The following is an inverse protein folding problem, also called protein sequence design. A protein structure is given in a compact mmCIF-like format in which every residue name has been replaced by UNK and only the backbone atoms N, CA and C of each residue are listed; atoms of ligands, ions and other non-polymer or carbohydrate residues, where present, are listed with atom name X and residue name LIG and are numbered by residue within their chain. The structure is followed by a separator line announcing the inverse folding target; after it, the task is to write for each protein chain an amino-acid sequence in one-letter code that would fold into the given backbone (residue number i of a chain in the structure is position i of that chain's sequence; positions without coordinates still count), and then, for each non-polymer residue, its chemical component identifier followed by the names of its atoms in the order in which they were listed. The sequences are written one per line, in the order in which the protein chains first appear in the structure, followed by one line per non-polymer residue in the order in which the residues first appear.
data_IF_482121882115
#
_entry.id   IF_482121882115
#
_cell.length_a   1.000
_cell.length_b   1.000
_cell.length_c   1.000
_cell.angle_alpha   90.00
_cell.angle_beta   90.00
_cell.angle_gamma   90.00
#
_symmetry.space_group_name_H-M   'P 1'
#
loop_
_entity.id
_entity.type
_entity.pdbx_description
1 polymer ?
#
# COMPACT_ATOMS: atom_id res chain seq x y z
N UNK A 1 11.82 12.84 38.39
CA UNK A 1 12.22 13.89 37.44
C UNK A 1 12.16 12.98 35.55
N UNK A 2 10.88 13.20 35.07
CA UNK A 2 11.17 12.29 33.66
C UNK A 2 11.98 13.17 33.33
N UNK A 3 12.09 11.81 32.20
CA UNK A 3 13.44 12.03 31.49
C UNK A 3 13.02 12.74 30.14
N UNK A 4 12.90 13.93 29.91
CA UNK A 4 12.29 15.13 29.16
C UNK A 4 13.34 15.27 27.81
N UNK A 5 14.54 14.17 27.88
CA UNK A 5 15.15 14.40 26.86
C UNK A 5 14.66 13.19 25.49
N UNK A 6 14.49 12.17 25.80
CA UNK A 6 13.99 10.93 25.48
C UNK A 6 12.33 11.23 24.81
N UNK A 7 11.54 11.70 25.45
CA UNK A 7 10.18 11.97 25.15
C UNK A 7 10.44 12.83 23.91
N UNK A 8 11.46 14.16 23.62
CA UNK A 8 11.08 14.68 22.22
C UNK A 8 12.34 14.17 21.47
N UNK A 9 13.63 13.50 21.71
CA UNK A 9 14.14 12.42 20.80
C UNK A 9 13.03 11.49 20.01
N UNK A 10 12.09 10.93 20.94
CA UNK A 10 11.36 9.71 20.03
C UNK A 10 10.24 10.67 19.54
N UNK A 11 9.50 11.70 19.83
CA UNK A 11 9.09 13.14 18.74
C UNK A 11 9.61 13.00 17.48
N UNK A 12 10.61 13.53 17.73
CA UNK A 12 11.68 14.14 16.32
C UNK A 12 11.89 12.61 15.56
N UNK A 13 12.58 11.22 16.13
CA UNK A 13 12.88 10.08 15.32
C UNK A 13 11.41 9.85 14.77
N UNK A 14 10.02 9.89 15.49
CA UNK A 14 8.51 9.23 14.57
C UNK A 14 8.59 10.61 13.74
N UNK A 15 8.55 11.43 13.64
CA UNK A 15 8.26 12.78 12.42
C UNK A 15 9.29 12.73 11.31
N UNK A 16 10.57 12.18 12.00
CA UNK A 16 11.19 12.62 10.86
C UNK A 16 11.34 11.07 9.55
N UNK A 17 11.19 10.09 10.92
CA UNK A 17 10.74 8.39 9.85
C UNK A 17 9.15 8.76 8.89
N UNK A 18 8.00 9.08 9.17
CA UNK A 18 7.33 9.52 8.99
C UNK A 18 7.45 10.69 7.39
N UNK A 19 8.75 11.64 7.55
CA UNK A 19 8.33 12.32 6.35
C UNK A 19 9.78 11.36 5.41
N UNK A 20 10.67 10.52 5.79
CA UNK A 20 11.54 9.63 5.12
C UNK A 20 10.84 8.49 4.57
N UNK A 21 9.22 8.08 5.00
CA UNK A 21 8.31 7.67 4.46
C UNK A 21 8.05 8.37 3.10
N UNK A 22 7.48 9.13 3.11
CA UNK A 22 6.48 10.12 2.51
C UNK A 22 7.54 10.64 1.14
N UNK A 23 8.84 10.72 1.43
CA UNK A 23 9.67 11.01 0.62
C UNK A 23 10.30 9.63 -0.29
N UNK A 24 10.03 8.52 0.52
CA UNK A 24 10.33 7.30 -0.49
C UNK A 24 9.31 6.96 -1.12
N UNK A 25 8.13 6.95 -0.33
CA UNK A 25 7.08 6.77 -0.88
C UNK A 25 5.93 7.63 -2.59
N UNK A 26 6.23 8.93 -2.20
CA UNK A 26 6.07 9.97 -3.65
C UNK A 26 6.96 9.21 -4.81
N UNK A 27 7.75 8.72 -5.04
CA UNK A 27 8.98 8.75 -5.74
C UNK A 27 8.27 7.07 -6.48
N UNK A 28 7.92 7.16 -7.10
CA UNK A 28 7.86 5.99 -8.12
C UNK A 28 8.42 4.85 -8.38
N UNK A 29 8.45 3.50 -8.55
CA UNK A 29 9.28 2.44 -8.66
C UNK A 29 7.62 1.67 -9.81
N UNK A 30 9.16 0.55 -10.34
CA UNK A 30 8.63 -0.13 -11.75
C UNK A 30 7.89 -0.84 -11.12
N UNK A 31 8.36 -1.96 -9.77
CA UNK A 31 8.37 -3.30 -9.73
C UNK A 31 8.47 -3.89 -10.26
N UNK A 32 9.69 -4.59 -10.96
CA UNK A 32 10.02 -5.36 -12.31
C UNK A 32 9.05 -5.07 -13.38
N UNK A 33 8.52 -4.02 -13.80
CA UNK A 33 8.12 -3.74 -15.27
C UNK A 33 8.64 -2.58 -15.64
N UNK A 34 8.70 -2.24 -16.69
CA UNK A 34 8.96 -1.14 -17.98
C UNK A 34 8.15 0.32 -17.78
N UNK A 35 7.33 0.37 -16.33
CA UNK A 35 6.54 1.46 -16.40
C UNK A 35 6.89 1.91 -15.09
N UNK A 36 6.84 3.07 -14.21
CA UNK A 36 7.17 3.66 -13.63
C UNK A 36 5.54 3.69 -12.75
N UNK A 37 5.02 3.07 -11.13
CA UNK A 37 3.89 3.07 -10.94
C UNK A 37 3.79 4.16 -9.54
N UNK A 38 3.06 4.68 -9.39
CA UNK A 38 3.14 5.49 -8.05
C UNK A 38 2.51 4.51 -6.85
N UNK A 39 2.92 5.09 -5.47
CA UNK A 39 2.10 4.52 -4.91
C UNK A 39 0.71 3.96 -4.51
N UNK A 40 -0.38 5.38 -5.14
CA UNK A 40 -1.93 4.56 -4.81
C UNK A 40 -2.03 3.65 -6.10
N UNK A 41 -1.40 3.84 -7.26
CA UNK A 41 -1.50 2.86 -8.29
C UNK A 41 -1.46 1.33 -7.66
N UNK A 42 0.02 1.27 -7.44
CA UNK A 42 0.67 -0.20 -6.67
C UNK A 42 -0.15 -0.78 -5.33
N UNK A 43 -1.11 -0.23 -4.53
CA UNK A 43 -2.04 -0.29 -3.85
C UNK A 43 -3.22 -0.74 -4.44
N UNK A 44 -4.04 0.05 -5.23
CA UNK A 44 -5.19 -0.24 -6.26
C UNK A 44 -4.56 -1.81 -7.06
N UNK A 45 -3.88 -1.47 -7.46
CA UNK A 45 -3.05 -3.22 -8.80
C UNK A 45 -3.82 -4.23 -7.16
N UNK A 46 -3.13 -4.15 -5.63
CA UNK A 46 -3.09 -5.26 -4.94
C UNK A 46 -4.79 -5.38 -4.43
N UNK A 47 -5.38 -4.44 -4.59
CA UNK A 47 -6.76 -4.57 -4.57
C UNK A 47 -8.05 -5.13 -5.39
N UNK A 48 -7.23 -4.41 -6.66
CA UNK A 48 -8.00 -5.17 -7.73
C UNK A 48 -7.10 -6.98 -7.54
N UNK A 49 -6.35 -7.52 -7.50
CA UNK A 49 -5.98 -8.33 -7.41
C UNK A 49 -6.80 -9.10 -6.08
N UNK A 50 -6.64 -8.81 -4.64
CA UNK A 50 -7.35 -9.41 -3.38
C UNK A 50 -9.07 -9.63 -4.07
N UNK A 51 -9.25 -8.84 -5.04
CA UNK A 51 -10.69 -9.00 -5.12
C UNK A 51 -11.41 -8.49 -6.64
N UNK A 52 -11.55 -9.79 -7.05
CA UNK A 52 -11.97 -10.29 -8.39
C UNK A 52 -12.98 -9.82 -9.09
N UNK A 53 -13.45 -9.31 -10.48
CA UNK A 53 -14.46 -9.13 -10.85
C UNK A 53 -15.39 -8.04 -10.66
N UNK A 54 -14.81 -7.05 -9.61
CA UNK A 54 -15.00 -5.68 -9.34
C UNK A 54 -14.95 -5.01 -10.20
N UNK A 55 -16.45 -4.37 -10.39
CA UNK A 55 -16.28 -2.62 -11.06
C UNK A 55 -16.13 -1.44 -10.67
N UNK A 56 -16.02 -0.61 -11.17
CA UNK A 56 -15.62 0.67 -10.87
C UNK A 56 -16.62 1.49 -9.39
N UNK A 57 -17.72 1.13 -9.55
CA UNK A 57 -18.30 1.17 -8.52
C UNK A 57 -18.32 0.66 -7.26
N UNK A 58 -18.26 -1.09 -7.37
CA UNK A 58 -18.08 -1.60 -6.41
C UNK A 58 -16.40 -1.49 -5.17
N UNK A 59 -15.83 -1.07 -6.15
CA UNK A 59 -14.06 -0.72 -6.05
C UNK A 59 -14.16 0.66 -5.11
N UNK A 60 -15.03 2.03 -5.49
CA UNK A 60 -14.71 3.26 -4.87
C UNK A 60 -15.59 3.11 -3.29
N UNK A 61 -16.65 1.87 -3.52
CA UNK A 61 -17.69 1.61 -2.32
C UNK A 61 -16.52 0.63 -1.23
N UNK A 62 -15.68 0.59 -1.48
CA UNK A 62 -15.00 -0.98 -0.77
C UNK A 62 -13.49 0.26 -0.41
N UNK A 63 -13.44 0.91 -0.69
CA UNK A 63 -12.41 2.04 -0.71
C UNK A 63 -12.41 3.27 -0.16
N UNK A 64 -13.64 3.66 -0.03
CA UNK A 64 -14.42 4.79 0.59
C UNK A 64 -13.87 5.93 0.18
N UNK A 65 -13.69 6.21 -1.68
CA UNK A 65 -13.72 7.23 -1.99
C UNK A 65 -14.38 7.41 -3.20
N UNK A 66 -13.90 8.53 -3.92
CA UNK A 66 -15.25 8.96 -5.10
C UNK A 66 -14.89 7.86 -6.39
N UNK A 67 -16.14 7.65 -7.12
CA UNK A 67 -15.59 7.12 -8.49
C UNK A 67 -14.90 7.76 -9.29
N UNK A 68 -14.65 9.26 -9.25
CA UNK A 68 -13.63 9.94 -10.09
C UNK A 68 -12.79 9.53 -9.51
N UNK A 69 -12.06 9.31 -8.92
CA UNK A 69 -10.92 9.23 -7.98
C UNK A 69 -10.29 7.30 -8.59
N UNK A 70 -11.15 6.92 -8.36
CA UNK A 70 -11.24 5.20 -8.67
C UNK A 70 -10.87 5.05 -10.54
N UNK A 71 -11.64 5.71 -10.89
CA UNK A 71 -11.68 6.19 -12.78
C UNK A 71 -10.42 6.91 -13.13
N UNK A 72 -10.14 7.91 -12.70
CA UNK A 72 -8.27 8.33 -12.96
C UNK A 72 -7.64 7.42 -12.50
N UNK A 73 -7.62 6.55 -11.89
CA UNK A 73 -6.42 5.71 -11.28
C UNK A 73 -6.45 4.39 -12.98
N UNK A 74 -7.99 4.03 -12.51
CA UNK A 74 -7.86 3.15 -13.34
C UNK A 74 -7.19 3.56 -14.57
N UNK A 75 -8.15 4.66 -15.10
CA UNK A 75 -7.55 5.22 -16.20
C UNK A 75 -6.11 5.18 -16.90
N UNK A 76 -5.15 5.60 -15.69
CA UNK A 76 -4.20 5.60 -15.60
C UNK A 76 -3.13 4.20 -15.48
N UNK A 77 -3.84 3.23 -15.01
CA UNK A 77 -3.05 1.79 -14.98
C UNK A 77 -3.32 1.02 -16.22
N UNK A 78 -4.49 1.41 -16.90
CA UNK A 78 -5.04 0.53 -18.31
C UNK A 78 -3.59 1.31 -19.46
N UNK A 79 -3.32 2.41 -19.16
CA UNK A 79 -2.33 3.52 -20.23
C UNK A 79 -1.30 2.75 -19.99
N UNK A 80 -0.76 1.99 -18.14
CA UNK A 80 0.50 1.85 -18.54
C UNK A 80 0.21 0.32 -19.16
N UNK A 81 -0.57 -0.27 -19.68
CA UNK A 81 -0.85 -1.88 -19.93
C UNK A 81 -0.89 -2.56 -18.54
N UNK A 82 -1.10 -2.52 -17.20
CA UNK A 82 -1.07 -2.89 -16.25
C UNK A 82 -2.45 -3.38 -15.85
N UNK A 83 -3.54 -3.07 -16.31
CA UNK A 83 -5.16 -3.47 -16.08
C UNK A 83 -5.64 -3.38 -17.50
N UNK A 84 -6.67 -4.63 -17.62
CA UNK A 84 -7.86 -4.36 -18.56
C UNK A 84 -9.18 -4.50 -18.35
N UNK A 85 -9.72 -3.72 -19.19
CA UNK A 85 -11.35 -3.65 -19.07
C UNK A 85 -12.30 -4.90 -19.52
N UNK A 86 -12.87 -5.81 -19.34
CA UNK A 86 -13.73 -6.76 -19.99
C UNK A 86 -15.12 -6.69 -19.44
N UNK A 87 -15.63 -7.24 -20.31
CA UNK A 87 -17.30 -7.51 -19.91
C UNK A 87 -17.51 -8.74 -19.46
N UNK A 88 -18.04 -8.58 -18.16
CA UNK A 88 -18.56 -9.25 -17.38
C UNK A 88 -19.55 -10.19 -18.44
N UNK A 89 -19.16 -11.53 -18.27
CA UNK A 89 -19.81 -13.10 -19.30
C UNK A 89 -20.94 -13.33 -18.78
N UNK A 90 -21.09 -13.10 -17.27
CA UNK A 90 -21.75 -13.20 -16.46
C UNK A 90 -23.24 -12.25 -16.86
N UNK A 91 -22.66 -10.70 -17.20
CA UNK A 91 -23.57 -9.79 -17.00
C UNK A 91 -23.23 -8.61 -17.86
N UNK A 92 -23.17 -8.85 -19.40
CA UNK A 92 -22.79 -8.08 -20.53
C UNK A 92 -23.02 -6.77 -20.41
N UNK A 93 -23.41 -6.32 -19.52
CA UNK A 93 -24.32 -4.74 -19.30
C UNK A 93 -23.03 -4.25 -18.27
N UNK A 94 -22.11 -4.61 -17.77
CA UNK A 94 -21.30 -4.62 -16.23
C UNK A 94 -19.56 -4.88 -17.51
N UNK A 95 -18.77 -3.77 -16.84
CA UNK A 95 -17.25 -3.83 -17.28
C UNK A 95 -16.84 -4.15 -15.66
N UNK A 96 -15.94 -5.32 -15.77
CA UNK A 96 -15.17 -5.78 -14.52
C UNK A 96 -13.09 -4.84 -15.01
N UNK A 97 -13.00 -5.11 -13.76
CA UNK A 97 -11.14 -4.70 -14.10
C UNK A 97 -10.40 -5.88 -13.94
N UNK A 98 -9.52 -6.69 -14.97
CA UNK A 98 -8.62 -7.51 -14.05
C UNK A 98 -7.30 -6.93 -14.32
N UNK A 99 -6.02 -7.55 -13.49
CA UNK A 99 -4.75 -7.34 -14.27
C UNK A 99 -4.35 -7.71 -15.14
N UNK A 100 -3.46 -7.32 -15.81
CA UNK A 100 -2.68 -8.41 -17.04
C UNK A 100 -1.23 -9.03 -16.11
N UNK A 101 -0.43 -9.48 -17.60
CA UNK A 101 0.79 -10.33 -16.77
C UNK A 101 1.50 -9.46 -16.32
N UNK A 102 1.71 -8.04 -17.01
CA UNK A 102 2.31 -6.80 -16.13
C UNK A 102 2.04 -6.45 -14.74
N UNK A 103 0.34 -6.44 -14.68
CA UNK A 103 0.16 -5.78 -13.20
C UNK A 103 0.05 -7.24 -12.21
N UNK A 104 0.06 -8.49 -12.96
CA UNK A 104 0.56 -9.60 -11.91
C UNK A 104 2.01 -9.56 -11.56
N UNK A 105 2.93 -9.06 -12.31
CA UNK A 105 4.55 -8.72 -11.92
C UNK A 105 4.55 -7.79 -11.37
N UNK A 106 3.69 -6.69 -11.22
CA UNK A 106 3.82 -5.52 -10.22
C UNK A 106 3.36 -6.12 -8.77
N UNK A 107 2.34 -6.77 -8.86
CA UNK A 107 1.49 -7.17 -7.53
C UNK A 107 2.74 -7.73 -6.89
N UNK A 108 3.77 -9.08 -7.09
CA UNK A 108 4.39 -10.05 -6.93
C UNK A 108 5.72 -9.43 -6.32
N UNK A 109 5.90 -8.52 -7.04
CA UNK A 109 6.98 -7.64 -6.95
C UNK A 109 6.63 -6.83 -5.48
N UNK A 110 5.60 -5.83 -5.25
CA UNK A 110 5.19 -5.58 -4.29
C UNK A 110 5.16 -6.27 -2.67
N UNK A 111 4.23 -7.19 -2.96
CA UNK A 111 4.17 -8.53 -2.42
C UNK A 111 5.40 -9.11 -1.33
N UNK A 112 6.51 -9.10 -1.97
CA UNK A 112 8.11 -9.32 -2.18
C UNK A 112 8.27 -8.64 -1.17
N UNK A 113 8.11 -6.87 -1.47
CA UNK A 113 8.75 -6.01 -1.02
C UNK A 113 7.88 -5.95 0.46
N UNK A 114 6.98 -6.38 0.80
CA UNK A 114 6.64 -6.59 1.90
C UNK A 114 6.85 -7.09 3.03
N UNK A 115 6.76 -8.30 1.61
CA UNK A 115 7.79 -9.73 2.87
C UNK A 115 9.44 -9.01 3.24
N UNK A 116 10.10 -8.56 2.75
CA UNK A 116 11.42 -7.62 3.27
C UNK A 116 11.54 -7.07 3.97
N UNK A 117 9.99 -6.10 4.16
CA UNK A 117 10.00 -5.32 5.30
C UNK A 117 9.43 -6.11 6.95
N UNK A 118 8.61 -6.94 6.42
CA UNK A 118 8.28 -7.81 7.80
C UNK A 118 9.65 -8.33 8.17
N UNK A 119 10.64 -9.16 7.41
CA UNK A 119 12.14 -9.34 7.51
C UNK A 119 13.00 -8.19 8.42
N UNK A 120 12.68 -7.25 7.68
CA UNK A 120 13.24 -6.27 8.47
C UNK A 120 13.01 -5.61 10.01
N UNK A 121 11.73 -5.48 9.95
CA UNK A 121 11.07 -5.57 11.80
C UNK A 121 11.39 -6.56 11.95
N UNK A 122 11.33 -7.73 11.90
CA UNK A 122 11.40 -9.41 12.99
C UNK A 122 13.26 -9.18 13.27
N UNK A 123 13.67 -8.88 12.29
CA UNK A 123 15.05 -8.48 13.05
C UNK A 123 15.50 -7.37 13.85
N UNK A 124 14.45 -6.51 13.82
CA UNK A 124 15.05 -5.02 14.51
C UNK A 124 14.41 -5.89 15.63
N UNK A 125 13.13 -5.96 16.02
CA UNK A 125 12.66 -6.60 17.58
C UNK A 125 13.34 -7.39 18.08
N UNK A 126 14.02 -8.44 17.19
CA UNK A 126 14.67 -10.00 17.88
C UNK A 126 16.28 -9.31 18.49
N UNK A 127 16.28 -8.13 18.35
CA UNK A 127 17.95 -7.39 18.47
C UNK A 127 16.91 -6.25 20.07
N UNK A 128 16.00 -6.44 20.03
CA UNK A 128 15.56 -5.74 21.13
C UNK A 128 14.97 -6.81 22.53
N UNK A 129 15.59 -6.74 23.62
CA UNK A 129 15.03 -7.86 24.90
C UNK A 129 13.89 -8.07 24.87
N UNK A 130 13.51 -9.20 25.47
CA UNK A 130 12.37 -10.09 25.84
C UNK A 130 11.23 -9.31 26.27
N UNK A 131 9.98 -9.18 25.51
CA UNK A 131 8.96 -8.47 25.49
C UNK A 131 8.88 -6.73 25.44
N UNK A 132 10.06 -6.79 24.89
CA UNK A 132 10.38 -4.82 23.72
C UNK A 132 8.96 -4.87 22.90
N UNK A 133 8.72 -6.39 22.08
CA UNK A 133 8.14 -6.13 20.83
C UNK A 133 6.40 -5.75 21.06
N UNK A 134 5.96 -6.11 22.38
CA UNK A 134 4.85 -5.86 22.58
C UNK A 134 4.55 -4.12 23.64
N UNK A 135 5.91 -3.82 23.74
CA UNK A 135 6.00 -2.05 24.30
C UNK A 135 6.05 -1.49 22.79
N UNK A 136 6.76 -1.59 21.69
CA UNK A 136 6.37 -1.20 20.44
C UNK A 136 5.02 -1.14 19.82
N UNK A 137 4.41 -2.63 20.23
CA UNK A 137 3.31 -2.74 19.62
C UNK A 137 1.95 -2.11 19.89
N UNK A 138 1.87 -1.90 21.65
CA UNK A 138 1.21 -1.27 22.37
C UNK A 138 0.98 0.42 21.79
N UNK A 139 1.90 1.09 21.80
CA UNK A 139 2.66 2.17 21.48
C UNK A 139 2.36 3.08 20.39
N UNK A 140 2.75 1.90 18.98
CA UNK A 140 2.41 2.51 17.85
C UNK A 140 0.70 1.75 17.55
N UNK A 141 0.09 1.06 18.16
CA UNK A 141 -1.67 1.03 18.51
C UNK A 141 -2.06 2.20 18.84
N UNK A 142 -1.71 2.96 20.14
CA UNK A 142 -2.38 3.98 20.51
C UNK A 142 -2.02 5.45 19.96
N UNK A 143 -0.69 5.45 19.10
CA UNK A 143 -0.62 6.70 18.29
C UNK A 143 -1.10 6.44 17.02
N UNK A 144 -1.57 5.30 16.11
CA UNK A 144 -2.25 4.67 15.20
C UNK A 144 -4.05 5.71 15.69
N UNK A 145 -4.34 5.19 16.90
CA UNK A 145 -5.79 5.58 17.14
C UNK A 145 -5.83 7.25 17.51
N UNK A 146 -5.06 7.35 17.38
CA UNK A 146 -4.86 9.12 18.06
C UNK A 146 -4.76 10.61 16.40
N UNK A 147 -4.07 9.51 15.43
CA UNK A 147 -3.82 10.45 14.50
C UNK A 147 -5.07 9.83 13.24
#
# INVERSE_FOLDING_TARGET
MKNSNYEKQISELILETICKFDERDSKERNFGTDVNIHHSEIHMIKFIKENTDLHISAIARKLGITRGAVSQTIKRLQSKGLITKEVDEGNNSKIVVRLTGKGQTAYINHENYHKQYEIRIKNILENMGAGSEKVVYDFLLEFYRKI
#
